data_IF_517069268344
#
_entry.id   IF_517069268344
#
_cell.length_a   1.000
_cell.length_b   1.000
_cell.length_c   1.000
_cell.angle_alpha   90.00
_cell.angle_beta   90.00
_cell.angle_gamma   90.00
#
_symmetry.space_group_name_H-M   'P 1'
#
loop_
_entity.id
_entity.type
_entity.pdbx_description
1 polymer ?
#
# COMPACT_ATOMS: atom_id res chain seq x y z
N UNK A 1 -13.25 10.50 5.92
CA UNK A 1 -14.37 11.20 6.12
C UNK A 1 -13.81 11.78 7.54
N UNK A 2 -14.23 12.96 7.99
CA UNK A 2 -13.41 13.14 9.50
C UNK A 2 -14.40 13.23 11.11
N UNK A 3 -14.40 12.43 11.27
CA UNK A 3 -15.17 12.11 12.81
C UNK A 3 -13.93 12.05 13.79
N UNK A 4 -14.38 13.08 15.21
CA UNK A 4 -13.22 13.33 16.46
C UNK A 4 -13.71 12.98 17.80
N UNK A 5 -13.41 12.30 18.26
CA UNK A 5 -13.55 10.91 19.49
C UNK A 5 -12.86 11.61 20.49
N UNK A 6 -13.28 12.17 21.53
CA UNK A 6 -12.79 12.81 22.64
C UNK A 6 -12.19 12.55 23.69
N UNK A 7 -11.31 12.97 24.46
CA UNK A 7 -11.19 12.05 25.71
C UNK A 7 -12.06 11.19 26.69
N UNK A 8 -11.31 9.95 26.60
CA UNK A 8 -12.34 9.01 27.77
C UNK A 8 -14.04 8.59 27.48
N UNK A 9 -14.00 9.41 25.74
CA UNK A 9 -15.53 8.90 25.61
C UNK A 9 -14.83 7.46 25.11
N UNK A 10 -16.52 6.59 24.89
CA UNK A 10 -16.90 5.25 25.28
C UNK A 10 -17.67 4.99 24.07
N UNK A 11 -17.60 4.28 23.15
CA UNK A 11 -17.97 4.21 21.88
C UNK A 11 -18.57 2.77 21.95
N UNK A 12 -19.87 2.33 22.38
CA UNK A 12 -20.23 0.97 22.37
C UNK A 12 -20.42 0.12 20.99
N UNK A 13 -21.08 -1.34 21.10
CA UNK A 13 -20.82 -2.33 20.03
C UNK A 13 -21.98 -1.45 19.02
N UNK A 14 -21.36 -1.72 17.78
CA UNK A 14 -22.19 -1.36 16.87
C UNK A 14 -22.95 0.63 16.46
N UNK A 15 -22.39 1.07 17.70
CA UNK A 15 -22.30 2.30 17.50
C UNK A 15 -22.26 3.16 16.34
N UNK A 16 -22.35 4.19 15.35
CA UNK A 16 -22.31 4.47 14.85
C UNK A 16 -21.86 6.02 14.95
N UNK A 17 -21.24 6.74 13.73
CA UNK A 17 -20.82 8.60 14.14
C UNK A 17 -20.75 8.57 12.73
N UNK A 18 -21.54 9.67 12.63
CA UNK A 18 -21.54 10.46 11.06
C UNK A 18 -20.48 11.23 10.92
N UNK A 19 -20.05 11.46 9.44
CA UNK A 19 -18.90 12.21 8.99
C UNK A 19 -19.13 13.51 9.46
N UNK A 20 -18.40 14.46 10.22
CA UNK A 20 -18.15 15.76 10.54
C UNK A 20 -18.52 15.37 12.20
N UNK A 21 -18.48 14.38 12.56
CA UNK A 21 -18.99 14.55 13.44
C UNK A 21 -17.98 14.65 15.04
N UNK A 22 -18.30 15.34 16.12
CA UNK A 22 -17.35 15.61 17.84
C UNK A 22 -18.05 15.12 18.31
N UNK A 23 -17.52 13.92 18.76
CA UNK A 23 -18.03 13.20 20.23
C UNK A 23 -17.19 14.28 21.55
N UNK A 24 -18.36 14.36 22.22
CA UNK A 24 -17.45 15.22 23.88
C UNK A 24 -16.93 14.11 24.61
N UNK A 25 -15.68 15.11 25.52
CA UNK A 25 -14.97 14.23 26.60
C UNK A 25 -16.18 13.27 27.34
N UNK A 26 -15.87 12.23 27.78
CA UNK A 26 -16.57 11.26 28.89
C UNK A 26 -18.04 10.97 28.28
N UNK A 27 -18.04 11.17 27.28
CA UNK A 27 -19.82 10.42 26.47
C UNK A 27 -19.48 9.16 26.15
N UNK A 28 -20.24 8.21 26.94
CA UNK A 28 -21.15 7.51 26.37
C UNK A 28 -22.03 7.03 25.70
N UNK A 29 -21.36 6.55 23.99
CA UNK A 29 -22.36 6.09 23.12
C UNK A 29 -23.13 4.87 23.30
N UNK A 30 -23.75 4.67 23.40
CA UNK A 30 -24.95 3.52 23.41
C UNK A 30 -24.80 2.64 21.94
N UNK A 31 -24.66 1.02 22.43
CA UNK A 31 -24.72 0.40 21.47
C UNK A 31 -25.92 0.25 20.05
N UNK A 32 -25.59 0.90 19.25
CA UNK A 32 -26.36 0.53 17.93
C UNK A 32 -27.37 2.32 18.31
N UNK A 33 -26.45 2.73 18.41
CA UNK A 33 -27.24 4.43 18.24
C UNK A 33 -26.22 5.16 16.90
N UNK A 34 -26.94 5.78 16.52
CA UNK A 34 -26.54 6.82 15.17
C UNK A 34 -26.15 8.05 16.06
N UNK A 35 -25.22 9.07 16.08
CA UNK A 35 -24.59 10.43 16.64
C UNK A 35 -24.21 11.11 15.77
N UNK A 36 -24.22 12.04 15.19
CA UNK A 36 -24.01 13.27 14.38
C UNK A 36 -23.76 14.68 14.87
N UNK A 37 -22.87 14.97 13.91
CA UNK A 37 -22.85 16.97 14.58
C UNK A 37 -21.63 17.01 15.01
N UNK A 38 -21.63 18.35 15.55
CA UNK A 38 -20.61 18.89 16.04
C UNK A 38 -21.10 20.56 17.00
N UNK A 39 -21.11 20.11 18.46
CA UNK A 39 -20.94 18.79 19.10
C UNK A 39 -21.93 17.63 18.95
N UNK A 40 -21.80 16.79 18.75
CA UNK A 40 -22.53 15.28 18.15
C UNK A 40 -23.37 15.06 19.10
N UNK A 41 -24.64 14.98 18.46
CA UNK A 41 -26.09 14.45 19.31
C UNK A 41 -26.94 13.09 18.65
N UNK A 42 -27.40 12.35 19.81
CA UNK A 42 -27.89 11.06 19.35
C UNK A 42 -29.04 11.56 18.14
N UNK A 43 -29.16 11.03 17.07
CA UNK A 43 -30.06 10.87 16.17
C UNK A 43 -31.39 10.27 16.29
N UNK A 44 -30.59 8.41 16.62
CA UNK A 44 -32.05 7.47 16.05
C UNK A 44 -31.15 5.89 16.53
N UNK A 45 -31.70 5.20 16.62
CA UNK A 45 -30.85 3.77 16.48
C UNK A 45 -31.19 3.42 15.12
N UNK A 46 -29.61 2.75 15.18
CA UNK A 46 -29.33 1.87 13.75
C UNK A 46 -30.93 0.89 13.26
N UNK A 47 -31.00 0.73 12.03
CA UNK A 47 -32.16 0.01 11.34
C UNK A 47 -31.18 -1.68 10.94
N UNK A 48 -31.77 -2.92 10.98
CA UNK A 48 -30.82 -4.22 10.51
C UNK A 48 -30.15 -4.05 9.58
N UNK A 49 -30.66 -2.97 8.54
CA UNK A 49 -30.01 -3.00 7.07
C UNK A 49 -28.96 -1.84 7.48
N UNK A 50 -28.77 -1.20 8.45
CA UNK A 50 -27.31 -0.13 8.68
C UNK A 50 -26.48 -1.17 9.37
N UNK A 51 -26.94 -2.24 10.51
CA UNK A 51 -25.76 -3.06 10.76
C UNK A 51 -25.54 -3.88 9.99
N UNK A 52 -26.21 -5.04 8.42
CA UNK A 52 -25.67 -5.32 7.57
C UNK A 52 -25.05 -5.15 7.33
N UNK A 53 -25.11 -3.22 6.13
CA UNK A 53 -24.28 -2.65 5.56
C UNK A 53 -22.68 -2.23 6.30
N UNK A 54 -22.76 -1.61 7.66
CA UNK A 54 -22.01 -2.38 8.55
C UNK A 54 -20.48 -3.41 8.09
N UNK A 55 -21.30 -4.76 8.69
CA UNK A 55 -20.55 -6.15 8.16
C UNK A 55 -20.47 -6.58 6.76
N UNK A 56 -20.69 -5.53 5.73
CA UNK A 56 -20.68 -5.80 4.32
C UNK A 56 -19.54 -5.22 4.39
N UNK A 57 -19.27 -4.21 4.71
CA UNK A 57 -17.93 -2.79 4.66
C UNK A 57 -16.97 -3.02 5.15
N UNK A 58 -17.53 -3.84 6.68
CA UNK A 58 -16.14 -4.52 7.44
C UNK A 58 -15.26 -5.52 6.15
N UNK A 59 -15.97 -6.59 6.00
CA UNK A 59 -15.30 -7.75 4.72
C UNK A 59 -14.98 -6.95 3.80
N UNK A 60 -15.64 -6.09 3.09
CA UNK A 60 -15.03 -5.46 2.10
C UNK A 60 -13.39 -4.96 2.17
N UNK A 61 -13.67 -4.34 3.33
CA UNK A 61 -12.03 -3.30 3.82
C UNK A 61 -11.39 -4.17 3.94
N UNK A 62 -11.31 -5.59 4.71
CA UNK A 62 -10.63 -6.58 5.03
C UNK A 62 -10.05 -7.48 4.01
N UNK A 63 -10.89 -7.76 3.15
CA UNK A 63 -10.47 -8.23 1.37
C UNK A 63 -9.34 -7.28 0.67
N UNK A 64 -9.87 -6.13 0.59
CA UNK A 64 -8.70 -4.97 0.08
C UNK A 64 -7.79 -4.74 0.74
N UNK A 65 -7.71 -4.87 2.22
CA UNK A 65 -6.23 -4.43 2.95
C UNK A 65 -5.36 -6.14 2.45
N UNK A 66 -6.13 -6.87 2.40
CA UNK A 66 -5.02 -8.32 2.32
C UNK A 66 -4.44 -8.31 0.93
N UNK A 67 -5.39 -8.15 -0.04
CA UNK A 67 -4.52 -7.48 -1.72
C UNK A 67 -3.67 -6.51 -1.70
N UNK A 68 -3.90 -5.43 -1.26
CA UNK A 68 -2.63 -4.77 -0.77
C UNK A 68 -1.66 -4.81 0.11
N UNK A 69 -2.02 -5.48 0.93
CA UNK A 69 -0.51 -6.35 1.35
C UNK A 69 -0.07 -7.32 1.01
N UNK A 70 -0.73 -7.88 -0.09
CA UNK A 70 0.27 -9.14 -1.15
C UNK A 70 1.08 -8.69 -2.16
N UNK A 71 0.19 -7.35 -2.99
CA UNK A 71 0.94 -5.96 -3.79
C UNK A 71 2.01 -5.72 -3.09
N UNK A 72 2.25 -5.28 -1.86
CA UNK A 72 3.31 -4.59 -1.61
C UNK A 72 4.30 -5.29 -1.20
N UNK A 73 3.98 -6.92 -0.64
CA UNK A 73 4.94 -7.52 -0.55
C UNK A 73 5.61 -8.00 -2.10
N UNK A 74 5.10 -8.19 -3.02
CA UNK A 74 5.59 -8.40 -4.44
C UNK A 74 6.03 -7.72 -5.16
N UNK A 75 5.51 -6.66 -4.49
CA UNK A 75 6.45 -5.34 -5.53
C UNK A 75 7.54 -5.35 -4.52
N UNK A 76 8.30 -4.99 -3.77
CA UNK A 76 9.33 -5.37 -2.67
C UNK A 76 10.70 -6.19 -3.33
N UNK A 77 9.90 -7.43 -3.76
CA UNK A 77 10.12 -8.72 -3.76
C UNK A 77 10.94 -8.36 -5.22
N UNK A 78 10.19 -8.04 -6.37
CA UNK A 78 10.68 -7.46 -7.53
C UNK A 78 11.66 -6.41 -7.77
N UNK A 79 10.97 -5.34 -6.93
CA UNK A 79 12.15 -4.23 -7.20
C UNK A 79 13.99 -4.63 -6.38
N UNK A 80 13.79 -5.44 -6.05
CA UNK A 80 15.37 -5.75 -5.27
C UNK A 80 15.79 -6.72 -6.26
N UNK A 81 14.80 -8.00 -7.00
CA UNK A 81 15.74 -8.72 -8.42
C UNK A 81 16.07 -7.84 -9.46
N UNK A 82 15.07 -6.47 -9.65
CA UNK A 82 15.68 -5.64 -11.03
C UNK A 82 16.65 -4.60 -10.64
N UNK A 83 16.81 -4.20 -9.57
CA UNK A 83 18.27 -3.76 -8.97
C UNK A 83 19.25 -4.48 -8.95
N UNK A 84 19.17 -5.81 -8.38
CA UNK A 84 20.60 -6.65 -8.36
C UNK A 84 20.88 -6.87 -9.97
N UNK A 85 20.03 -6.89 -10.79
CA UNK A 85 20.16 -7.67 -12.17
C UNK A 85 21.14 -6.54 -13.07
N UNK A 86 20.01 -5.00 -12.76
CA UNK A 86 21.16 -3.67 -13.22
C UNK A 86 22.52 -3.43 -12.75
N UNK A 87 22.67 -3.84 -11.33
CA UNK A 87 23.67 -3.90 -10.67
C UNK A 87 24.68 -4.82 -11.20
N UNK A 88 24.10 -6.09 -11.77
CA UNK A 88 24.93 -7.05 -12.07
C UNK A 88 25.54 -6.91 -13.30
N UNK A 89 24.75 -6.00 -14.23
CA UNK A 89 24.89 -5.89 -15.85
C UNK A 89 26.08 -4.74 -15.79
N UNK A 90 25.82 -3.47 -14.79
CA UNK A 90 26.89 -2.65 -14.92
C UNK A 90 28.34 -2.90 -14.66
N UNK A 91 28.35 -3.97 -13.41
CA UNK A 91 29.65 -4.52 -12.83
C UNK A 91 30.12 -5.63 -13.97
N UNK A 92 29.34 -6.11 -15.14
CA UNK A 92 30.04 -7.03 -16.64
C UNK A 92 30.28 -5.51 -17.16
N UNK A 93 30.05 -4.77 -17.92
CA UNK A 93 29.95 -3.77 -18.37
C UNK A 93 31.23 -3.39 -18.12
N UNK A 94 31.40 -2.83 -17.29
CA UNK A 94 32.77 -2.58 -16.43
C UNK A 94 34.32 -3.22 -16.36
N UNK A 95 33.45 -4.55 -15.97
CA UNK A 95 34.85 -5.55 -16.26
C UNK A 95 35.04 -5.63 -17.67
N UNK A 96 33.93 -5.53 -18.90
CA UNK A 96 34.14 -5.75 -20.26
C UNK A 96 34.67 -4.58 -20.90
N UNK A 97 34.20 -3.41 -20.31
CA UNK A 97 35.30 -1.66 -20.72
C UNK A 97 36.71 -2.09 -19.94
N UNK A 98 37.12 -2.84 -18.85
CA UNK A 98 38.17 -2.51 -18.60
C UNK A 98 39.14 -4.05 -18.84
N UNK A 99 38.25 -4.54 -19.25
CA UNK A 99 38.86 -5.93 -19.79
C UNK A 99 39.01 -6.02 -21.74
N UNK A 100 38.12 -4.56 -21.93
CA UNK A 100 38.07 -5.13 -23.74
C UNK A 100 39.34 -4.71 -24.48
N UNK A 101 40.42 -5.48 -25.13
CA UNK A 101 40.69 -5.26 -26.32
C UNK A 101 40.12 -4.70 -27.28
N UNK A 102 41.02 -3.52 -27.64
CA UNK A 102 39.98 -2.42 -28.55
C UNK A 102 39.28 -2.80 -29.74
N UNK A 103 38.51 -3.01 -30.00
CA UNK A 103 38.26 -4.04 -31.13
C UNK A 103 37.46 -2.52 -32.18
N UNK A 104 38.24 -1.84 -32.79
CA UNK A 104 37.34 -0.91 -33.93
C UNK A 104 37.20 -1.15 -34.45
N UNK A 105 36.18 -0.01 -35.29
CA UNK A 105 35.70 -0.82 -36.89
C UNK A 105 36.61 -0.73 -37.92
N UNK A 106 36.56 -2.01 -38.38
CA UNK A 106 37.46 -2.38 -39.93
C UNK A 106 37.21 -2.07 -40.61
N UNK A 107 37.69 -1.78 -41.91
CA UNK A 107 37.39 -1.38 -43.53
C UNK A 107 36.76 -2.75 -44.14
N UNK A 108 35.69 -2.97 -44.60
CA UNK A 108 35.00 -3.96 -45.59
C UNK A 108 35.92 -4.56 -46.18
N UNK A 109 36.62 -6.19 -45.93
CA UNK A 109 37.31 -6.97 -46.75
C UNK A 109 37.66 -7.77 -45.87
N UNK A 110 38.16 -8.24 -44.73
CA UNK A 110 39.27 -8.96 -43.97
C UNK A 110 38.17 -10.02 -42.69
N UNK A 111 38.41 -10.85 -43.17
CA UNK A 111 37.70 -12.05 -42.01
C UNK A 111 39.10 -12.34 -41.49
N UNK A 112 38.53 -12.76 -40.42
CA UNK A 112 39.33 -13.51 -39.19
C UNK A 112 39.38 -13.22 -38.14
N UNK A 113 38.43 -13.88 -37.16
CA UNK A 113 38.50 -14.11 -35.29
C UNK A 113 39.70 -14.28 -34.72
N UNK A 114 40.33 -13.88 -33.77
CA UNK A 114 41.41 -13.99 -33.15
C UNK A 114 40.98 -14.20 -31.67
N UNK A 115 40.21 -14.73 -30.91
CA UNK A 115 40.25 -14.79 -29.10
C UNK A 115 41.57 -15.42 -28.98
N UNK A 116 42.62 -14.76 -27.80
CA UNK A 116 43.85 -15.64 -27.21
C UNK A 116 43.29 -14.99 -25.68
N UNK A 117 42.75 -16.51 -25.22
CA UNK A 117 42.77 -16.85 -23.47
C UNK A 117 44.30 -16.66 -23.06
N UNK A 118 44.29 -15.09 -22.25
CA UNK A 118 44.60 -15.57 -20.70
C UNK A 118 44.59 -13.82 -20.25
#
# INVERSE_FOLDING_TARGET
MSATVMDYAVIEEYAFIAAGSLIQPKKIIKSQELWMGSPAKFVRYLTDQDLEYMQDNVRNYVELANVYKILVKLRLSTFHLSRVYKESLNALTVFLSKNAIVIGPMPPGTGVIYFTLD
#
